data_IF_006500647494
#
_entry.id   IF_006500647494
#
_cell.length_a   1.000
_cell.length_b   1.000
_cell.length_c   1.000
_cell.angle_alpha   90.00
_cell.angle_beta   90.00
_cell.angle_gamma   90.00
#
_symmetry.space_group_name_H-M   'P 1'
#
loop_
_entity.id
_entity.type
_entity.pdbx_description
1 polymer ?
#
# COMPACT_ATOMS: atom_id res chain seq x y z
N UNK A 1 -17.95 27.16 -47.75
CA UNK A 1 -18.13 27.04 -46.68
C UNK A 1 -18.25 25.64 -46.47
N UNK A 2 -17.37 24.52 -45.52
CA UNK A 2 -17.39 23.57 -45.35
C UNK A 2 -16.43 23.11 -44.42
N UNK A 3 -16.76 23.32 -43.23
CA UNK A 3 -15.48 23.31 -41.81
C UNK A 3 -15.79 21.89 -41.52
N UNK A 4 -15.46 20.81 -41.70
CA UNK A 4 -15.09 19.54 -41.25
C UNK A 4 -14.85 19.77 -39.61
N UNK A 5 -16.16 19.42 -39.06
CA UNK A 5 -16.24 19.76 -37.82
C UNK A 5 -14.89 18.58 -37.02
N UNK A 6 -14.43 19.34 -36.31
CA UNK A 6 -13.14 18.99 -35.57
C UNK A 6 -13.62 17.66 -34.56
N UNK A 7 -13.22 16.50 -35.14
CA UNK A 7 -13.57 15.80 -33.93
C UNK A 7 -12.17 15.56 -33.08
N UNK A 8 -12.65 16.29 -32.10
CA UNK A 8 -11.82 16.20 -30.42
C UNK A 8 -11.90 15.03 -30.48
N UNK A 9 -10.79 14.26 -30.15
CA UNK A 9 -11.38 13.18 -29.82
C UNK A 9 -10.82 13.80 -28.23
N UNK A 10 -11.19 14.07 -27.12
CA UNK A 10 -11.30 14.07 -26.15
C UNK A 10 -11.22 12.80 -25.67
N UNK A 11 -9.75 12.23 -25.39
CA UNK A 11 -9.79 11.07 -24.30
C UNK A 11 -10.05 12.08 -23.07
N UNK A 12 -11.63 12.00 -22.71
CA UNK A 12 -12.02 12.13 -21.16
C UNK A 12 -11.77 10.79 -20.41
N UNK A 13 -10.95 10.86 -19.55
CA UNK A 13 -10.40 10.35 -18.16
C UNK A 13 -11.86 10.32 -17.80
N UNK A 14 -12.77 10.07 -18.40
CA UNK A 14 -14.04 10.29 -17.45
C UNK A 14 -13.35 9.17 -15.93
N UNK A 15 -13.72 10.05 -14.83
CA UNK A 15 -13.47 9.42 -13.61
C UNK A 15 -14.33 9.61 -12.53
N UNK A 16 -15.52 8.75 -13.25
CA UNK A 16 -17.02 8.92 -12.33
C UNK A 16 -16.95 8.85 -10.77
N UNK A 17 -16.39 8.00 -10.27
CA UNK A 17 -16.10 7.55 -9.12
C UNK A 17 -15.07 8.31 -8.43
N UNK A 18 -15.78 9.47 -7.42
CA UNK A 18 -14.87 10.43 -6.63
C UNK A 18 -15.46 10.04 -5.19
N UNK A 19 -14.60 10.54 -4.89
CA UNK A 19 -14.31 10.36 -2.74
C UNK A 19 -14.54 11.32 -2.38
N UNK A 20 -15.77 11.47 -1.86
CA UNK A 20 -16.68 12.10 -0.86
C UNK A 20 -15.54 13.53 0.11
N UNK A 21 -14.70 12.33 1.06
CA UNK A 21 -13.98 13.07 1.90
C UNK A 21 -12.59 13.98 1.49
N UNK A 22 -12.18 13.39 0.66
CA UNK A 22 -10.98 14.67 -0.54
C UNK A 22 -11.26 15.25 -1.96
N UNK A 23 -12.44 14.71 -2.45
CA UNK A 23 -12.82 15.31 -3.95
C UNK A 23 -11.99 14.52 -4.95
N UNK A 24 -11.24 13.36 -4.77
CA UNK A 24 -10.09 12.63 -5.79
C UNK A 24 -11.23 11.79 -6.47
N UNK A 25 -11.00 11.58 -7.76
CA UNK A 25 -12.09 10.89 -8.63
C UNK A 25 -10.94 9.87 -9.08
N UNK A 26 -11.54 8.70 -9.71
CA UNK A 26 -11.20 7.32 -9.77
C UNK A 26 -12.05 6.54 -11.16
N UNK A 27 -11.51 6.29 -12.07
CA UNK A 27 -12.26 5.56 -13.29
C UNK A 27 -12.84 4.30 -13.11
N UNK A 28 -12.49 3.56 -11.49
CA UNK A 28 -13.33 2.12 -11.47
C UNK A 28 -13.77 2.15 -10.37
N UNK A 29 -15.08 1.97 -9.73
CA UNK A 29 -15.23 1.89 -8.05
C UNK A 29 -14.84 1.33 -7.00
N UNK A 30 -14.15 0.41 -7.65
CA UNK A 30 -13.21 -0.76 -6.63
C UNK A 30 -11.77 0.03 -6.20
N UNK A 31 -10.98 0.91 -6.65
CA UNK A 31 -10.07 1.81 -6.98
C UNK A 31 -10.53 2.82 -6.17
N UNK A 32 -12.16 3.58 -6.08
CA UNK A 32 -11.86 4.62 -5.10
C UNK A 32 -12.70 3.81 -3.58
N UNK A 33 -12.76 2.65 -3.84
CA UNK A 33 -13.38 1.67 -2.59
C UNK A 33 -11.80 1.47 -1.91
N UNK A 34 -10.97 1.29 -2.38
CA UNK A 34 -9.38 0.97 -1.97
C UNK A 34 -9.00 2.41 -1.54
N UNK A 35 -9.56 3.30 -2.00
CA UNK A 35 -8.78 4.73 -1.74
C UNK A 35 -9.37 4.96 -0.54
N UNK A 36 -10.77 4.68 -0.08
CA UNK A 36 -11.21 5.26 1.33
C UNK A 36 -10.27 4.53 2.55
N UNK A 37 -10.00 3.57 2.05
CA UNK A 37 -8.83 2.93 3.11
C UNK A 37 -7.93 4.33 3.72
N UNK A 38 -7.35 4.65 2.86
CA UNK A 38 -6.39 6.04 3.07
C UNK A 38 -7.20 6.55 4.31
N UNK A 39 -8.40 6.91 4.40
CA UNK A 39 -9.26 7.82 5.27
C UNK A 39 -9.43 7.21 6.84
N UNK A 40 -9.64 5.65 6.35
CA UNK A 40 -10.04 5.12 7.34
C UNK A 40 -9.48 4.45 8.67
N UNK A 41 -7.69 4.18 7.57
CA UNK A 41 -6.49 3.61 7.88
C UNK A 41 -6.90 2.22 8.60
N UNK A 42 -8.05 1.75 7.90
CA UNK A 42 -8.10 0.43 7.80
C UNK A 42 -7.17 -0.33 6.36
N UNK A 43 -6.58 -1.39 7.38
CA UNK A 43 -5.38 -2.14 6.89
C UNK A 43 -5.47 -4.34 6.96
N UNK A 44 -6.77 -4.27 5.88
CA UNK A 44 -7.15 -5.44 6.10
C UNK A 44 -6.45 -6.43 5.93
N UNK A 45 -5.29 -6.44 5.12
CA UNK A 45 -4.35 -7.53 4.71
C UNK A 45 -3.02 -7.92 5.58
N UNK A 46 -2.99 -8.27 6.63
CA UNK A 46 -2.14 -8.82 8.18
C UNK A 46 -1.10 -10.04 7.03
N UNK A 47 0.29 -9.53 7.87
CA UNK A 47 0.86 -10.46 7.36
C UNK A 47 1.02 -11.37 8.29
N UNK A 48 0.68 -13.29 8.07
CA UNK A 48 1.05 -13.78 9.48
C UNK A 48 1.90 -14.30 9.95
N UNK A 49 3.42 -14.24 8.97
CA UNK A 49 4.67 -13.68 9.84
C UNK A 49 4.94 -12.95 10.36
N UNK A 50 4.40 -11.67 10.53
CA UNK A 50 5.27 -10.70 11.05
C UNK A 50 4.04 -9.77 11.45
N UNK A 51 3.02 -9.80 11.12
CA UNK A 51 1.63 -9.32 11.79
C UNK A 51 1.63 -7.69 11.59
N UNK A 52 2.51 -7.22 10.32
CA UNK A 52 2.29 -5.97 9.72
C UNK A 52 1.22 -6.05 9.07
N UNK A 53 0.88 -4.95 9.16
CA UNK A 53 -0.44 -5.07 7.77
C UNK A 53 -0.77 -3.89 6.98
N UNK A 54 -1.46 -4.03 5.48
CA UNK A 54 -1.56 -3.44 4.58
C UNK A 54 -2.94 -2.72 3.98
N UNK A 55 -2.61 -2.15 3.30
CA UNK A 55 -4.33 -1.38 2.44
C UNK A 55 -4.52 -2.35 1.14
N UNK A 56 -3.60 -3.06 0.29
CA UNK A 56 -4.08 -3.43 -0.92
C UNK A 56 -3.06 -5.52 -0.78
N UNK A 57 -3.84 -6.16 -1.07
CA UNK A 57 -3.45 -7.85 -1.16
C UNK A 57 -2.04 -7.75 -1.83
N UNK A 58 -1.81 -6.98 -3.03
CA UNK A 58 -0.39 -7.21 -3.79
C UNK A 58 0.54 -6.37 -3.08
N UNK A 59 0.66 -5.31 -1.93
CA UNK A 59 1.29 -5.08 -1.06
C UNK A 59 1.65 -5.81 -0.02
N UNK A 60 0.98 -6.59 0.51
CA UNK A 60 1.22 -7.85 1.48
C UNK A 60 2.04 -9.61 0.69
N UNK A 61 1.57 -9.70 -0.70
CA UNK A 61 2.15 -10.41 -1.29
C UNK A 61 3.70 -9.90 -1.94
N UNK A 62 4.36 -8.76 -2.15
CA UNK A 62 5.25 -8.20 -2.57
C UNK A 62 6.16 -7.94 -0.89
N UNK A 63 5.47 -7.65 -0.13
CA UNK A 63 6.60 -8.37 1.82
C UNK A 63 6.52 -9.40 1.86
N UNK A 64 5.71 -10.32 1.71
CA UNK A 64 5.88 -11.65 1.63
C UNK A 64 7.36 -12.24 1.36
N UNK A 65 7.48 -12.08 0.25
CA UNK A 65 8.85 -12.21 -0.65
C UNK A 65 10.00 -11.66 0.26
N UNK A 66 10.16 -10.58 1.05
CA UNK A 66 11.27 -10.04 2.22
C UNK A 66 11.39 -11.59 3.15
N UNK A 67 10.24 -11.86 3.33
CA UNK A 67 10.27 -13.20 4.18
C UNK A 67 10.68 -14.72 3.72
N UNK A 68 10.43 -14.67 2.54
CA UNK A 68 10.87 -15.82 1.84
C UNK A 68 12.58 -15.49 0.71
N UNK A 69 13.00 -14.27 0.94
CA UNK A 69 14.43 -14.39 0.77
C UNK A 69 15.30 -14.26 1.74
N UNK A 70 14.78 -14.89 3.20
CA UNK A 70 15.43 -15.38 4.17
C UNK A 70 15.91 -14.67 5.22
N UNK A 71 15.26 -13.17 4.90
CA UNK A 71 15.07 -11.84 6.33
C UNK A 71 13.62 -12.28 7.41
N UNK A 72 13.30 -12.97 7.64
CA UNK A 72 12.05 -12.99 8.33
C UNK A 72 11.38 -12.18 9.72
N UNK A 73 12.96 -11.92 9.95
CA UNK A 73 12.87 -11.20 11.12
C UNK A 73 12.87 -9.54 11.16
N UNK A 74 12.12 -8.74 11.89
CA UNK A 74 12.40 -7.64 11.59
C UNK A 74 11.68 -6.33 12.80
N UNK A 75 12.64 -5.33 12.87
CA UNK A 75 12.22 -4.39 14.06
C UNK A 75 11.53 -3.55 13.87
N UNK A 76 9.89 -3.66 15.13
CA UNK A 76 9.28 -2.87 14.65
C UNK A 76 9.38 -1.27 15.45
N UNK A 77 10.69 -0.98 15.64
CA UNK A 77 11.16 0.46 15.87
C UNK A 77 11.49 0.78 14.50
N UNK A 78 12.25 0.46 14.02
CA UNK A 78 12.79 0.86 12.50
C UNK A 78 13.07 0.12 11.56
N UNK A 79 12.14 -0.80 11.06
CA UNK A 79 11.88 -1.30 10.19
C UNK A 79 12.85 -2.26 9.40
N UNK A 80 13.98 -2.46 10.28
CA UNK A 80 15.22 -3.36 9.69
C UNK A 80 14.69 -4.89 9.71
N UNK A 81 15.03 -6.01 8.10
CA UNK A 81 15.21 -6.82 8.68
C UNK A 81 16.16 -7.98 9.08
N UNK A 82 16.26 -8.98 9.45
CA UNK A 82 17.34 -9.72 10.06
C UNK A 82 17.05 -11.23 9.65
N UNK A 83 18.07 -12.23 9.09
CA UNK A 83 17.72 -13.11 8.79
C UNK A 83 17.44 -14.55 9.63
N UNK A 84 17.68 -13.88 11.15
CA UNK A 84 17.81 -14.81 12.90
C UNK A 84 17.03 -13.83 13.56
N UNK A 85 16.61 -14.64 14.21
CA UNK A 85 15.72 -13.76 15.56
C UNK A 85 17.34 -13.18 16.50
N UNK A 86 17.79 -14.26 16.78
CA UNK A 86 19.37 -13.76 17.43
C UNK A 86 20.09 -12.25 17.10
N UNK A 87 19.86 -11.67 16.10
CA UNK A 87 20.45 -10.75 15.37
C UNK A 87 19.34 -9.33 15.65
N UNK A 88 18.31 -10.03 15.58
CA UNK A 88 17.09 -8.93 15.52
C UNK A 88 16.91 -8.24 17.20
N UNK A 89 16.69 -9.90 18.10
CA UNK A 89 17.14 -9.39 19.60
C UNK A 89 17.92 -8.31 20.04
N UNK A 90 19.52 -8.88 19.60
CA UNK A 90 20.50 -8.12 19.89
C UNK A 90 20.69 -6.44 19.29
N UNK A 91 19.81 -6.25 17.86
CA UNK A 91 19.62 -5.50 17.24
C UNK A 91 18.56 -4.37 18.07
N UNK A 92 17.56 -4.92 18.80
CA UNK A 92 16.53 -4.68 19.66
C UNK A 92 16.97 -3.57 20.86
N UNK A 93 18.39 -4.33 21.39
CA UNK A 93 18.54 -4.00 22.82
C UNK A 93 19.33 -2.28 22.59
N UNK A 94 19.62 -2.36 21.17
CA UNK A 94 20.00 -0.75 21.26
C UNK A 94 19.36 0.38 21.33
N UNK A 95 18.19 -0.11 20.85
CA UNK A 95 16.49 1.05 21.13
C UNK A 95 16.13 0.99 22.45
N UNK A 96 16.65 -0.16 23.30
CA UNK A 96 15.92 -0.23 24.05
C UNK A 96 16.95 0.62 25.19
N UNK A 97 17.98 1.18 24.87
CA UNK A 97 19.00 1.49 25.94
C UNK A 97 18.50 3.27 25.72
N UNK A 98 17.41 3.36 27.19
CA UNK A 98 17.53 4.67 28.03
C UNK A 98 17.13 4.19 29.18
#
# INVERSE_FOLDING_TARGET
MNNLTERKHSHTEEKPYRCIICGKSFSKSGDLTKHKRVHTGEKPYQCDICSKSFYQSGDLTRHQRIHARGKPYHCDICGKSFSQKGLLCTHVSIHTQV
#
